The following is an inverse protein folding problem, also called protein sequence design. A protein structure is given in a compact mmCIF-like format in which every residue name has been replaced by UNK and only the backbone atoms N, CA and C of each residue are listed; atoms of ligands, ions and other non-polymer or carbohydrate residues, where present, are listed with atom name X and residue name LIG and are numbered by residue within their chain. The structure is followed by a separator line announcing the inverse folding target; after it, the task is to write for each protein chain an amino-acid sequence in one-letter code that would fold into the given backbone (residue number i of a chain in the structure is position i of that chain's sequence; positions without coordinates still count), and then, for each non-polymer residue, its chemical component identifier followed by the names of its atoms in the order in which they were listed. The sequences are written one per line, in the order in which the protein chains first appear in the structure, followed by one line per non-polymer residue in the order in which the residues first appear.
data_IF_164136205728
#
_entry.id   IF_164136205728
#
_cell.length_a   1.000
_cell.length_b   1.000
_cell.length_c   1.000
_cell.angle_alpha   90.00
_cell.angle_beta   90.00
_cell.angle_gamma   90.00
#
_symmetry.space_group_name_H-M   'P 1'
#
loop_
_entity.id
_entity.type
_entity.pdbx_description
1 polymer ?
#
# COMPACT_ATOMS: atom_id res chain seq x y z
N UNK A 1 21.40 -27.95 3.34
CA UNK A 1 20.56 -26.77 2.55
C UNK A 1 21.00 -26.71 1.31
N UNK A 2 20.43 -26.83 0.22
CA UNK A 2 21.04 -26.27 -1.20
C UNK A 2 20.15 -24.94 -1.32
N UNK A 3 21.21 -24.05 -1.98
CA UNK A 3 20.70 -22.64 -2.84
C UNK A 3 20.14 -22.65 -4.26
N UNK A 4 19.28 -23.08 -4.85
CA UNK A 4 18.68 -22.94 -6.34
C UNK A 4 18.46 -21.85 -6.53
N UNK A 5 18.27 -21.46 -7.90
CA UNK A 5 17.77 -20.65 -8.77
C UNK A 5 16.67 -21.35 -8.94
N UNK A 6 15.65 -19.73 -8.67
CA UNK A 6 14.21 -19.87 -8.48
C UNK A 6 13.36 -20.39 -10.33
N UNK A 7 14.47 -20.26 -11.22
CA UNK A 7 13.84 -20.02 -12.22
C UNK A 7 14.42 -21.32 -13.38
N UNK A 8 16.02 -21.60 -13.14
CA UNK A 8 16.42 -22.62 -13.47
C UNK A 8 16.90 -23.91 -12.78
N UNK A 9 15.92 -23.95 -11.63
CA UNK A 9 16.83 -24.72 -10.30
C UNK A 9 18.02 -25.31 -10.49
N UNK A 10 19.31 -24.72 -10.96
CA UNK A 10 20.55 -24.73 -11.09
C UNK A 10 20.78 -24.55 -9.34
N UNK A 11 22.15 -25.28 -9.09
CA UNK A 11 22.22 -25.20 -7.82
C UNK A 11 23.32 -23.87 -7.76
N UNK A 12 23.53 -22.88 -6.84
CA UNK A 12 23.72 -21.51 -6.24
C UNK A 12 24.95 -22.72 -5.31
N UNK A 13 24.56 -23.70 -4.43
CA UNK A 13 25.34 -22.86 -3.40
C UNK A 13 25.05 -24.75 -2.84
N UNK A 14 25.22 -24.31 -1.41
CA UNK A 14 25.18 -25.26 -0.46
C UNK A 14 25.68 -24.77 1.06
N UNK A 15 24.72 -24.63 2.29
CA UNK A 15 25.25 -24.55 3.33
C UNK A 15 24.88 -25.85 4.33
N UNK A 16 26.03 -25.52 5.54
CA UNK A 16 25.73 -26.72 6.37
C UNK A 16 24.02 -26.12 7.77
N UNK A 17 23.91 -24.80 7.66
CA UNK A 17 23.08 -24.00 8.46
C UNK A 17 22.54 -22.63 7.71
N UNK A 18 21.70 -22.50 7.56
CA UNK A 18 20.89 -21.45 7.08
C UNK A 18 19.78 -20.67 7.88
N UNK A 19 19.91 -19.23 8.23
CA UNK A 19 18.89 -18.72 8.84
C UNK A 19 17.61 -18.37 8.04
N UNK A 20 16.55 -18.99 8.23
CA UNK A 20 15.08 -18.39 7.76
C UNK A 20 14.55 -17.39 8.60
N UNK A 21 14.52 -16.44 7.92
CA UNK A 21 13.95 -14.84 8.64
C UNK A 21 11.85 -15.01 8.17
N UNK A 22 11.38 -14.73 9.11
CA UNK A 22 9.84 -14.26 9.24
C UNK A 22 9.37 -13.44 8.41
N UNK A 23 8.51 -13.67 7.82
CA UNK A 23 8.17 -12.35 6.02
C UNK A 23 7.69 -11.47 7.48
N UNK A 24 7.51 -11.63 8.10
CA UNK A 24 6.29 -10.53 9.23
C UNK A 24 7.68 -9.60 9.12
N UNK A 25 7.23 -7.92 9.33
CA UNK A 25 7.99 -7.25 9.79
C UNK A 25 7.48 -6.77 11.32
N UNK A 26 6.96 -7.37 11.86
CA UNK A 26 6.42 -6.53 13.08
C UNK A 26 6.75 -8.13 14.20
N UNK A 27 7.79 -8.81 13.39
CA UNK A 27 8.36 -10.08 14.58
C UNK A 27 9.62 -9.65 15.14
N UNK A 28 9.72 -9.61 16.87
CA UNK A 28 10.61 -8.94 17.93
C UNK A 28 10.87 -9.94 18.85
N UNK A 29 12.23 -9.00 19.70
CA UNK A 29 12.06 -10.53 20.89
C UNK A 29 11.16 -10.58 21.96
N UNK A 30 10.95 -11.25 22.55
CA UNK A 30 9.81 -11.60 23.74
C UNK A 30 10.19 -10.34 24.68
N UNK A 31 11.23 -10.08 24.86
CA UNK A 31 11.16 -8.59 26.21
C UNK A 31 10.92 -7.76 25.28
N UNK A 32 10.77 -7.63 24.11
CA UNK A 32 10.49 -6.07 23.61
C UNK A 32 8.99 -6.57 23.13
N UNK A 33 8.03 -7.61 23.06
CA UNK A 33 6.86 -7.78 22.79
C UNK A 33 6.18 -7.71 24.35
N UNK A 34 6.56 -7.82 25.14
CA UNK A 34 6.41 -7.69 26.90
C UNK A 34 6.41 -6.24 27.14
N UNK A 35 7.04 -5.46 26.63
CA UNK A 35 7.32 -3.71 26.43
C UNK A 35 6.20 -3.79 25.92
N UNK A 36 5.96 -3.65 24.26
CA UNK A 36 4.94 -3.13 23.72
C UNK A 36 3.84 -3.32 24.14
N UNK A 37 3.80 -4.86 24.81
CA UNK A 37 1.83 -5.02 25.28
C UNK A 37 1.71 -3.61 26.59
N UNK A 38 2.73 -3.81 27.16
CA UNK A 38 2.42 -2.83 28.59
C UNK A 38 1.81 -1.21 27.77
N UNK A 39 3.20 -1.01 27.00
CA UNK A 39 2.50 0.39 26.66
C UNK A 39 1.61 0.63 25.76
N UNK A 40 1.18 -0.50 24.76
CA UNK A 40 -0.66 -0.42 24.86
C UNK A 40 -1.50 -0.43 25.44
N UNK A 41 -0.94 -1.53 26.40
CA UNK A 41 -2.11 -1.48 27.47
C UNK A 41 -2.38 0.02 28.52
N UNK A 42 -0.97 0.72 28.82
CA UNK A 42 -0.91 2.12 29.39
C UNK A 42 -1.77 3.02 28.58
N UNK A 43 -1.22 2.91 27.08
CA UNK A 43 -2.28 4.15 26.26
C UNK A 43 -3.77 3.70 25.86
N UNK A 44 -4.21 2.44 26.08
CA UNK A 44 -5.58 1.95 25.97
C UNK A 44 -6.46 2.48 27.59
N UNK A 45 -6.05 2.76 28.28
CA UNK A 45 -6.37 2.94 29.78
C UNK A 45 -6.43 4.78 29.49
N UNK A 46 -5.55 5.29 28.92
CA UNK A 46 -5.36 6.75 28.77
C UNK A 46 -6.80 6.93 27.73
N UNK A 47 -7.03 6.26 26.77
CA UNK A 47 -8.29 6.35 25.77
C UNK A 47 -9.59 5.87 26.31
N UNK A 48 -9.23 4.62 27.17
CA UNK A 48 -11.04 5.02 28.06
C UNK A 48 -10.99 5.49 28.81
N UNK A 49 -10.34 6.26 29.68
CA UNK A 49 -10.38 7.68 29.79
C UNK A 49 -10.97 8.72 29.72
N UNK A 50 -10.40 9.23 28.17
CA UNK A 50 -10.75 9.97 27.53
C UNK A 50 -12.21 9.74 27.00
N UNK A 51 -12.35 8.89 26.48
CA UNK A 51 -13.86 8.71 25.75
C UNK A 51 -14.74 8.66 26.70
N UNK A 52 -14.44 8.19 28.16
CA UNK A 52 -15.64 8.87 29.87
C UNK A 52 -15.46 10.01 30.11
N UNK A 53 -14.39 10.36 30.03
CA UNK A 53 -14.72 11.87 30.43
C UNK A 53 -15.75 12.97 29.29
N UNK A 54 -15.55 12.17 28.17
CA UNK A 54 -15.80 13.30 26.51
C UNK A 54 -17.71 12.69 27.10
N UNK A 55 -18.34 11.26 28.12
CA UNK A 55 -19.27 11.18 27.74
C UNK A 55 -19.89 9.68 26.88
N UNK A 56 -18.76 9.05 26.24
CA UNK A 56 -18.89 8.55 25.27
C UNK A 56 -18.28 6.74 25.41
N UNK A 57 -19.17 5.98 26.41
CA UNK A 57 -19.06 4.78 27.22
C UNK A 57 -18.88 3.44 26.03
N UNK A 58 -20.19 4.03 24.80
CA UNK A 58 -19.77 3.38 23.97
C UNK A 58 -18.41 2.78 22.78
N UNK A 59 -17.75 3.80 22.84
CA UNK A 59 -16.34 3.98 22.42
C UNK A 59 -15.47 3.45 23.23
N UNK A 60 -16.02 4.41 24.50
CA UNK A 60 -14.77 3.41 26.06
C UNK A 60 -14.67 1.87 25.48
N UNK A 61 -15.97 1.31 25.84
CA UNK A 61 -16.27 -0.32 25.68
C UNK A 61 -15.49 -1.02 24.74
N UNK A 62 -15.94 -0.10 23.19
CA UNK A 62 -15.46 -0.85 22.14
C UNK A 62 -13.36 -0.83 21.67
N UNK A 63 -13.23 0.30 21.97
CA UNK A 63 -11.89 0.28 22.20
C UNK A 63 -11.05 -0.92 23.14
N UNK A 64 -11.47 -0.97 24.34
CA UNK A 64 -11.60 -1.87 25.18
C UNK A 64 -11.54 -3.15 24.82
N UNK A 65 -12.81 -3.40 24.28
CA UNK A 65 -12.48 -5.53 23.49
C UNK A 65 -12.06 -5.61 22.83
N UNK A 66 -11.33 -4.18 21.90
CA UNK A 66 -10.65 -4.40 20.47
C UNK A 66 -9.20 -4.75 21.18
N UNK A 67 -8.47 -3.39 21.48
CA UNK A 67 -7.08 -3.58 22.29
C UNK A 67 -7.46 -5.18 23.38
N UNK A 68 -8.36 -5.37 23.83
CA UNK A 68 -7.94 -6.37 24.90
C UNK A 68 -7.87 -8.07 23.89
N UNK A 69 -8.42 -8.10 22.86
CA UNK A 69 -8.61 -8.92 22.03
C UNK A 69 -7.20 -9.23 20.94
N UNK A 70 -6.60 -7.86 20.81
CA UNK A 70 -5.88 -7.58 19.85
C UNK A 70 -4.29 -8.11 20.52
N UNK A 71 -4.53 -7.60 21.98
CA UNK A 71 -3.18 -7.92 22.81
C UNK A 71 -3.09 -9.69 23.50
N UNK A 72 -4.45 -10.32 23.58
CA UNK A 72 -4.78 -11.80 23.68
C UNK A 72 -3.88 -12.42 22.53
N UNK A 73 -4.01 -11.88 21.42
CA UNK A 73 -3.78 -12.85 20.11
C UNK A 73 -1.79 -12.80 19.51
N UNK A 74 -1.56 -11.15 20.35
CA UNK A 74 -0.23 -11.12 20.21
C UNK A 74 0.84 -12.03 21.14
N UNK A 75 -0.05 -12.04 22.61
CA UNK A 75 0.87 -13.05 23.86
C UNK A 75 0.37 -14.39 23.11
N UNK A 76 -0.31 -15.12 22.80
CA UNK A 76 -0.45 -16.38 22.00
C UNK A 76 0.29 -17.00 21.07
N UNK A 77 -0.06 -15.60 19.69
CA UNK A 77 0.11 -15.90 18.39
C UNK A 77 1.36 -15.74 17.86
N UNK A 78 2.37 -14.48 18.88
CA UNK A 78 2.64 -13.60 18.52
C UNK A 78 2.59 -12.47 17.49
N UNK A 79 0.97 -12.26 16.95
CA UNK A 79 0.31 -11.64 16.22
C UNK A 79 -1.27 -11.41 16.32
N UNK A 80 -1.68 -10.16 16.12
CA UNK A 80 -2.84 -9.90 15.43
C UNK A 80 -3.07 -8.97 14.01
N UNK A 81 -4.63 -9.01 14.00
CA UNK A 81 -5.02 -8.44 12.65
C UNK A 81 -4.88 -7.57 12.68
N UNK A 82 -4.29 -6.50 12.11
CA UNK A 82 -3.92 -4.95 12.05
C UNK A 82 -2.60 -4.53 13.41
N UNK A 83 -1.85 -5.89 13.50
CA UNK A 83 -0.83 -5.17 13.83
C UNK A 83 -0.06 -4.16 13.81
N UNK A 84 -0.09 -3.83 12.63
CA UNK A 84 0.59 -2.63 12.00
C UNK A 84 0.25 -1.59 12.31
N UNK A 85 -1.37 -1.24 13.24
CA UNK A 85 -1.30 -0.16 14.04
C UNK A 85 -0.93 -0.13 15.24
N UNK A 86 -0.28 -0.87 15.81
CA UNK A 86 0.64 -0.71 16.71
C UNK A 86 2.21 -1.13 16.88
N UNK A 87 2.67 -0.46 15.56
CA UNK A 87 3.95 -0.87 14.66
C UNK A 87 4.92 0.24 15.59
N UNK A 88 4.53 1.65 16.09
CA UNK A 88 5.55 1.98 16.85
C UNK A 88 5.77 1.59 18.73
N UNK A 89 5.12 0.54 18.87
CA UNK A 89 5.45 -0.05 19.98
C UNK A 89 6.61 -1.21 20.10
N UNK A 90 6.43 -1.92 18.91
CA UNK A 90 7.49 -2.84 18.51
C UNK A 90 8.66 -2.66 17.89
N UNK A 91 8.60 -1.69 17.42
CA UNK A 91 9.88 -0.94 16.86
C UNK A 91 10.74 0.31 17.68
N UNK A 92 9.83 0.44 18.43
CA UNK A 92 10.43 1.56 19.61
C UNK A 92 10.80 3.00 19.12
N UNK A 93 9.53 3.43 18.34
CA UNK A 93 9.26 4.95 17.99
C UNK A 93 8.87 5.93 18.77
N UNK A 94 9.06 6.86 18.89
CA UNK A 94 8.73 7.82 19.29
C UNK A 94 7.02 8.12 18.71
N UNK A 95 5.66 9.10 19.73
CA UNK A 95 4.54 9.58 18.56
C UNK A 95 5.34 10.74 18.07
N UNK A 96 4.41 10.47 16.87
CA UNK A 96 4.75 11.52 15.43
C UNK A 96 5.90 10.92 14.80
N UNK A 97 7.05 10.05 14.94
CA UNK A 97 7.40 9.49 14.04
C UNK A 97 7.19 8.29 12.98
N UNK A 98 7.57 8.61 12.00
CA UNK A 98 7.33 7.51 10.67
C UNK A 98 7.91 6.39 11.12
N UNK A 99 7.29 5.56 10.39
CA UNK A 99 7.87 4.25 10.09
C UNK A 99 9.23 4.40 9.13
N UNK A 100 9.93 2.97 9.02
CA UNK A 100 10.90 2.95 8.48
C UNK A 100 10.03 2.82 6.72
N UNK A 101 11.25 3.06 5.79
CA UNK A 101 10.43 2.45 4.34
C UNK A 101 11.57 2.08 3.70
N UNK A 102 11.49 1.07 2.53
CA UNK A 102 12.39 1.06 1.58
C UNK A 102 13.72 1.74 1.27
N UNK A 103 13.02 3.18 1.44
CA UNK A 103 14.31 4.12 0.64
C UNK A 103 15.03 4.49 2.01
N UNK A 104 14.66 4.07 3.19
CA UNK A 104 15.50 4.00 4.29
C UNK A 104 17.12 3.39 4.07
N UNK A 105 16.93 2.55 3.18
CA UNK A 105 17.70 0.84 3.57
C UNK A 105 18.62 1.35 2.37
N UNK A 106 18.33 2.38 1.33
CA UNK A 106 18.71 2.57 0.38
C UNK A 106 20.54 3.54 0.27
N UNK A 107 21.18 3.57 -0.40
CA UNK A 107 22.55 3.89 0.02
C UNK A 107 21.92 5.68 -0.28
N UNK A 108 23.04 6.18 0.35
CA UNK A 108 22.77 7.80 0.07
C UNK A 108 23.13 7.79 -1.39
N UNK A 109 23.69 7.25 -2.08
CA UNK A 109 23.82 7.54 -3.53
C UNK A 109 23.59 6.44 -4.37
N UNK A 110 22.12 6.91 -4.43
CA UNK A 110 21.47 6.18 -5.03
C UNK A 110 20.23 6.31 -5.97
N UNK A 111 19.84 6.03 -7.40
CA UNK A 111 19.23 6.39 -7.99
C UNK A 111 17.75 5.94 -8.46
N UNK A 112 16.44 6.81 -8.16
CA UNK A 112 15.43 6.42 -8.51
C UNK A 112 14.41 6.68 -9.76
N UNK A 113 13.90 5.82 -10.44
CA UNK A 113 13.52 5.71 -11.65
C UNK A 113 11.92 5.63 -11.19
N UNK A 114 10.82 6.60 -11.77
CA UNK A 114 10.26 6.56 -11.56
C UNK A 114 9.02 5.98 -12.68
N UNK A 115 8.62 5.27 -12.92
CA UNK A 115 7.30 5.11 -13.89
C UNK A 115 6.27 5.59 -14.00
N UNK A 116 5.53 5.68 -15.42
CA UNK A 116 4.40 6.76 -15.05
C UNK A 116 4.47 8.25 -14.18
N UNK A 117 5.43 8.55 -14.70
CA UNK A 117 5.70 9.70 -13.21
C UNK A 117 4.41 10.44 -12.86
N UNK A 118 3.52 11.40 -14.34
CA UNK A 118 2.87 11.56 -14.30
C UNK A 118 1.48 11.19 -13.44
N UNK A 119 1.24 9.77 -13.24
CA UNK A 119 0.26 8.93 -12.25
C UNK A 119 0.95 9.34 -10.97
N UNK A 120 2.55 8.04 -10.85
CA UNK A 120 2.80 8.39 -9.68
C UNK A 120 3.65 9.00 -8.73
N UNK A 121 3.92 10.32 -9.30
CA UNK A 121 4.21 11.66 -8.01
C UNK A 121 3.11 12.13 -7.60
N UNK A 122 1.59 12.42 -7.79
CA UNK A 122 0.25 12.76 -7.56
C UNK A 122 0.24 11.56 -6.66
N UNK A 123 0.07 10.13 -7.00
CA UNK A 123 -0.41 9.22 -5.64
C UNK A 123 0.52 9.22 -4.67
N UNK A 124 1.94 9.52 -4.52
CA UNK A 124 2.99 9.41 -3.39
C UNK A 124 2.49 10.65 -2.89
N UNK A 125 1.87 11.64 -3.71
CA UNK A 125 1.86 13.01 -2.79
C UNK A 125 0.20 13.17 -2.20
N UNK A 126 -0.41 11.73 -2.18
CA UNK A 126 -1.99 11.66 -1.92
C UNK A 126 -2.12 11.16 -0.37
N UNK A 127 -0.95 9.74 -0.69
CA UNK A 127 -1.34 8.73 0.21
C UNK A 127 -1.45 9.06 1.81
N UNK A 128 -0.48 10.24 2.03
CA UNK A 128 -0.91 10.76 3.64
C UNK A 128 -1.72 11.00 3.84
N UNK A 129 -2.62 11.94 2.79
CA UNK A 129 -3.42 12.87 3.49
C UNK A 129 -5.00 11.58 3.21
N UNK A 130 -4.80 10.75 2.46
CA UNK A 130 -5.92 9.48 2.28
C UNK A 130 -5.95 8.40 3.77
N UNK A 131 -4.65 8.87 4.09
CA UNK A 131 -4.14 7.42 5.03
C UNK A 131 -4.89 8.13 6.60
N UNK A 132 -4.56 9.24 6.55
CA UNK A 132 -4.81 9.69 7.77
C UNK A 132 -6.36 10.44 7.98
N UNK A 133 -7.04 10.32 6.73
CA UNK A 133 -8.32 10.80 6.87
C UNK A 133 -9.41 9.62 7.43
N UNK A 134 -8.92 8.41 6.59
CA UNK A 134 -9.03 6.71 7.31
C UNK A 134 -9.07 6.60 8.65
N UNK A 135 -7.64 6.95 8.95
CA UNK A 135 -7.33 6.64 10.27
C UNK A 135 -7.89 7.79 11.67
N UNK A 136 -8.33 8.63 10.99
CA UNK A 136 -9.09 9.82 12.11
C UNK A 136 -10.48 9.58 12.66
N UNK A 137 -11.14 8.91 11.54
CA UNK A 137 -12.20 8.24 11.72
C UNK A 137 -12.33 7.14 12.84
N UNK A 138 -11.35 5.69 12.07
CA UNK A 138 -11.07 4.64 13.37
C UNK A 138 -10.89 5.35 14.45
N UNK A 139 -9.84 6.21 15.09
CA UNK A 139 -9.40 6.82 16.02
C UNK A 139 -10.90 7.42 17.17
N UNK A 140 -11.70 8.54 16.03
CA UNK A 140 -12.58 8.64 16.65
C UNK A 140 -13.73 8.15 17.02
N UNK A 141 -13.91 6.80 16.41
CA UNK A 141 -15.32 6.30 16.75
C UNK A 141 -14.54 4.95 17.64
N UNK A 142 -13.51 5.26 18.11
CA UNK A 142 -13.04 4.08 19.11
C UNK A 142 -12.62 2.80 19.01
N UNK A 143 -12.36 2.52 17.10
CA UNK A 143 -11.54 1.39 16.76
C UNK A 143 -9.82 0.99 16.72
N UNK A 144 -9.55 2.27 16.89
CA UNK A 144 -8.45 2.07 17.08
C UNK A 144 -7.18 2.63 18.22
N UNK A 145 -6.59 2.43 18.85
CA UNK A 145 -5.42 3.41 19.78
C UNK A 145 -4.99 5.39 18.45
N UNK A 146 -4.82 5.83 19.45
CA UNK A 146 -3.86 6.98 18.79
C UNK A 146 -2.21 6.45 17.97
N UNK A 147 -2.13 5.86 18.17
CA UNK A 147 -1.06 5.07 17.38
C UNK A 147 -1.00 4.41 16.75
N UNK A 148 -2.30 4.18 15.66
CA UNK A 148 -2.40 3.72 14.71
C UNK A 148 -2.14 5.42 13.66
N UNK A 149 -1.82 6.68 14.39
CA UNK A 149 -1.50 7.50 13.01
C UNK A 149 -0.32 7.45 13.04
N UNK A 150 0.46 6.64 13.78
CA UNK A 150 1.97 6.53 13.55
C UNK A 150 2.69 5.72 12.60
N UNK A 151 1.87 4.74 11.91
CA UNK A 151 2.01 3.63 11.08
C UNK A 151 1.25 4.53 9.51
N UNK A 152 2.08 5.31 9.01
CA UNK A 152 1.58 6.36 8.16
C UNK A 152 2.71 5.86 6.87
N UNK A 153 2.09 6.50 5.48
CA UNK A 153 2.92 6.57 4.32
C UNK A 153 3.56 8.06 4.65
N UNK A 154 4.90 7.69 3.76
CA UNK A 154 5.83 9.32 3.94
C UNK A 154 4.41 10.74 3.78
N UNK A 155 5.47 11.64 4.31
CA UNK A 155 4.66 12.95 3.25
C UNK A 155 5.41 12.97 2.18
N UNK A 156 4.67 13.88 1.54
CA UNK A 156 5.72 14.41 0.05
C UNK A 156 6.89 14.96 0.46
N UNK A 157 6.67 15.88 1.14
CA UNK A 157 8.27 16.71 1.91
C UNK A 157 9.30 15.87 2.58
N UNK A 158 9.12 14.74 2.96
CA UNK A 158 9.81 13.90 3.43
C UNK A 158 10.23 12.45 2.28
N UNK A 159 9.20 12.11 1.76
CA UNK A 159 10.00 11.44 0.42
C UNK A 159 11.07 12.33 -0.67
N UNK A 160 10.45 13.74 -1.11
CA UNK A 160 11.49 14.40 -1.73
C UNK A 160 12.60 14.54 -1.15
N UNK A 161 12.83 14.75 0.16
CA UNK A 161 14.09 14.71 1.33
C UNK A 161 14.69 13.41 1.06
N UNK A 162 14.18 12.13 1.15
CA UNK A 162 14.99 10.97 0.69
C UNK A 162 15.44 10.68 -0.80
N UNK A 163 14.87 11.69 -1.44
CA UNK A 163 15.26 11.47 -3.08
C UNK A 163 17.41 12.14 -3.39
N UNK A 164 17.80 10.70 -3.97
CA UNK A 164 19.11 11.90 -4.33
C UNK A 164 19.22 12.39 -5.55
N UNK A 165 18.82 11.22 -6.18
CA UNK A 165 18.40 11.58 -8.08
C UNK A 165 17.33 10.94 -8.85
N UNK A 166 17.19 11.04 -9.34
CA UNK A 166 15.67 11.14 -10.29
C UNK A 166 15.50 11.21 -11.20
N UNK A 167 14.62 10.02 -12.08
CA UNK A 167 14.41 9.80 -13.36
C UNK A 167 13.01 9.18 -13.49
N UNK A 168 12.55 10.62 -14.38
CA UNK A 168 10.88 10.78 -13.98
C UNK A 168 10.70 9.93 -15.84
N UNK A 169 9.65 9.18 -16.26
CA UNK A 169 9.65 8.22 -17.50
C UNK A 169 7.98 8.22 -17.44
N UNK A 170 7.43 8.79 -18.32
CA UNK A 170 6.39 9.00 -19.03
C UNK A 170 6.18 9.41 -20.09
N UNK A 171 4.89 8.93 -20.94
CA UNK A 171 4.58 9.22 -21.87
C UNK A 171 3.70 10.62 -22.37
N UNK A 172 3.17 11.16 -21.07
CA UNK A 172 2.87 12.39 -20.82
C UNK A 172 3.22 13.10 -19.70
N UNK A 173 4.34 13.49 -19.59
CA UNK A 173 5.26 14.37 -18.06
C UNK A 173 4.03 15.52 -18.03
N UNK A 174 3.91 15.50 -16.57
CA UNK A 174 2.76 17.02 -15.92
C UNK A 174 3.69 18.11 -15.47
N UNK A 175 3.34 18.93 -14.93
CA UNK A 175 4.10 20.18 -14.75
C UNK A 175 5.33 20.06 -13.37
N UNK A 176 4.64 19.13 -12.55
CA UNK A 176 5.88 18.90 -11.58
C UNK A 176 7.54 18.28 -12.05
N UNK A 177 6.99 17.04 -12.97
CA UNK A 177 8.57 16.30 -13.72
C UNK A 177 9.34 17.59 -14.42
N UNK A 178 8.33 18.24 -15.39
CA UNK A 178 9.38 19.21 -15.86
C UNK A 178 9.61 20.23 -15.61
N UNK A 179 9.38 20.64 -14.26
CA UNK A 179 9.78 21.90 -13.01
C UNK A 179 10.73 21.06 -12.59
N UNK A 180 11.02 20.25 -11.80
CA UNK A 180 11.97 18.92 -11.11
C UNK A 180 12.96 19.25 -12.33
N UNK A 181 12.73 18.45 -13.41
CA UNK A 181 13.80 18.20 -14.47
C UNK A 181 14.30 19.78 -14.94
N UNK A 182 13.79 20.81 -14.14
CA UNK A 182 14.32 22.33 -15.25
C UNK A 182 14.26 22.23 -16.80
N UNK A 183 12.90 21.87 -17.58
CA UNK A 183 12.24 21.63 -18.24
C UNK A 183 13.08 20.99 -19.11
N UNK A 184 14.51 19.98 -18.76
CA UNK A 184 14.89 18.90 -19.41
C UNK A 184 14.70 17.60 -20.04
N UNK A 185 13.86 17.20 -21.08
CA UNK A 185 13.22 15.96 -21.58
C UNK A 185 14.15 15.83 -22.57
N UNK A 186 14.20 14.11 -22.45
CA UNK A 186 14.98 13.64 -23.22
C UNK A 186 13.58 12.04 -23.66
N UNK A 187 13.64 12.70 -25.14
CA UNK A 187 12.45 11.75 -26.10
C UNK A 187 12.73 10.98 -26.59
N UNK A 188 12.10 9.41 -26.62
CA UNK A 188 12.27 8.31 -26.79
C UNK A 188 11.07 8.17 -28.00
N UNK A 189 11.18 8.49 -29.09
CA UNK A 189 9.77 8.41 -30.33
C UNK A 189 9.70 7.16 -31.11
N UNK A 190 10.64 6.53 -30.99
CA UNK A 190 11.05 4.83 -31.35
C UNK A 190 10.36 3.75 -30.92
N UNK A 191 9.33 3.44 -31.50
CA UNK A 191 8.37 2.08 -31.57
C UNK A 191 9.39 0.78 -31.84
N UNK A 192 10.49 0.10 -31.65
CA UNK A 192 10.42 -0.45 -32.25
C UNK A 192 9.80 -2.36 -32.99
N UNK A 193 8.76 -2.57 -31.39
CA UNK A 193 7.81 -3.57 -31.90
C UNK A 193 7.36 -3.49 -33.48
N UNK A 194 7.20 -2.33 -34.77
CA UNK A 194 6.51 -2.33 -35.91
C UNK A 194 5.04 -2.44 -35.40
N UNK A 195 4.74 -3.00 -34.08
CA UNK A 195 2.91 -3.04 -34.08
C UNK A 195 2.41 -1.53 -34.20
N UNK A 196 1.45 -1.35 -34.71
CA UNK A 196 0.62 -0.37 -35.14
C UNK A 196 -0.01 -0.11 -33.49
N UNK A 197 -0.92 1.25 -33.57
CA UNK A 197 -2.04 1.21 -32.72
C UNK A 197 -3.24 0.79 -32.94
N UNK A 198 -3.59 0.41 -32.02
CA UNK A 198 -5.38 -0.31 -32.17
C UNK A 198 -6.32 0.38 -32.69
N UNK A 199 -6.77 -0.37 -33.87
CA UNK A 199 -8.00 0.88 -34.00
C UNK A 199 -9.21 0.91 -33.03
N UNK A 200 -9.44 2.24 -32.78
CA UNK A 200 -10.39 3.20 -31.93
C UNK A 200 -11.47 3.26 -32.62
N UNK A 201 -12.91 2.48 -32.56
CA UNK A 201 -13.95 2.73 -32.41
C UNK A 201 -14.97 3.32 -31.27
N UNK A 202 -15.40 4.66 -31.84
CA UNK A 202 -16.57 5.70 -30.29
C UNK A 202 -17.71 5.28 -30.52
N UNK A 203 -18.41 4.39 -29.76
CA UNK A 203 -19.83 3.99 -30.16
C UNK A 203 -21.08 4.77 -29.23
N UNK A 204 -21.99 4.78 -29.30
CA UNK A 204 -23.33 5.58 -28.67
C UNK A 204 -22.95 4.57 -27.26
N UNK A 205 -23.62 5.44 -25.76
CA UNK A 205 -23.47 4.91 -24.82
C UNK A 205 -24.98 4.30 -24.94
N UNK A 206 -26.08 4.31 -25.32
CA UNK A 206 -27.16 3.80 -25.21
C UNK A 206 -27.61 2.45 -25.94
N UNK A 207 -28.09 1.62 -25.18
CA UNK A 207 -27.81 0.11 -25.25
C UNK A 207 -26.65 -0.32 -25.12
N UNK A 208 -25.33 0.15 -24.71
CA UNK A 208 -23.94 0.05 -24.86
C UNK A 208 -23.97 -1.57 -24.13
N UNK A 209 -24.53 -2.04 -23.46
CA UNK A 209 -24.71 -3.64 -23.07
C UNK A 209 -25.01 -4.53 -24.05
N UNK A 210 -26.40 -4.55 -24.80
CA UNK A 210 -26.67 -5.27 -25.73
C UNK A 210 -25.57 -5.28 -26.67
N UNK A 211 -24.57 -3.93 -27.28
CA UNK A 211 -23.65 -4.05 -28.07
C UNK A 211 -21.93 -4.58 -27.92
N UNK A 212 -22.09 -4.67 -26.40
CA UNK A 212 -20.99 -4.65 -26.14
C UNK A 212 -21.21 -6.56 -26.25
N UNK A 213 -22.50 -7.26 -25.92
CA UNK A 213 -22.62 -8.82 -25.76
C UNK A 213 -22.55 -9.20 -26.90
N UNK A 214 -23.12 -8.67 -27.78
CA UNK A 214 -23.09 -9.14 -29.54
C UNK A 214 -21.63 -8.61 -30.18
N UNK A 215 -20.72 -7.78 -29.45
CA UNK A 215 -19.14 -7.37 -30.08
C UNK A 215 -18.39 -9.11 -29.28
N UNK A 216 -18.79 -9.07 -28.13
CA UNK A 216 -18.13 -10.60 -27.13
C UNK A 216 -18.53 -11.84 -27.93
N UNK A 217 -19.80 -12.08 -28.30
CA UNK A 217 -19.88 -13.37 -29.14
C UNK A 217 -19.86 -13.28 -30.23
N UNK A 218 -19.48 -12.21 -31.04
CA UNK A 218 -18.62 -12.87 -32.32
C UNK A 218 -17.06 -12.66 -32.32
N UNK A 219 -16.29 -12.45 -31.28
CA UNK A 219 -15.07 -12.58 -30.56
C UNK A 219 -14.92 -14.06 -30.45
N UNK A 220 -15.41 -14.62 -29.46
CA UNK A 220 -15.53 -15.55 -29.25
C UNK A 220 -15.94 -16.43 -30.11
N UNK A 221 -16.47 -16.51 -31.03
CA UNK A 221 -16.80 -17.51 -32.18
C UNK A 221 -15.38 -17.48 -33.51
N UNK A 222 -14.57 -16.38 -33.09
CA UNK A 222 -13.55 -16.17 -33.54
C UNK A 222 -12.30 -16.92 -32.89
N UNK A 223 -12.50 -17.20 -32.31
CA UNK A 223 -11.49 -17.90 -30.46
C UNK A 223 -10.53 -16.33 -29.85
N UNK A 224 -11.17 -15.68 -30.22
CA UNK A 224 -10.43 -14.08 -29.94
C UNK A 224 -10.69 -14.13 -28.55
N UNK A 225 -9.83 -13.11 -27.80
CA UNK A 225 -10.16 -13.01 -26.19
C UNK A 225 -11.01 -11.43 -26.10
N UNK A 226 -11.99 -11.00 -25.06
CA UNK A 226 -12.24 -9.94 -25.04
C UNK A 226 -11.60 -9.28 -23.49
N UNK A 227 -11.06 -8.06 -23.78
CA UNK A 227 -11.27 -7.66 -22.23
C UNK A 227 -11.68 -6.35 -22.42
N UNK A 228 -12.91 -6.55 -21.05
CA UNK A 228 -13.76 -4.96 -20.93
C UNK A 228 -13.64 -4.65 -19.48
N UNK A 229 -13.37 -3.00 -19.49
CA UNK A 229 -12.92 -2.41 -18.41
C UNK A 229 -14.18 -1.68 -18.14
N UNK A 230 -14.07 -1.22 -16.61
CA UNK A 230 -15.16 -0.48 -16.33
C UNK A 230 -15.13 0.77 -15.61
N UNK A 231 -15.50 1.53 -15.10
CA UNK A 231 -15.59 2.96 -14.20
C UNK A 231 -15.46 2.37 -12.75
N UNK A 232 -16.10 1.68 -12.46
CA UNK A 232 -15.84 0.70 -10.84
C UNK A 232 -16.05 -0.64 -11.07
N UNK A 233 -15.33 -1.15 -9.57
CA UNK A 233 -15.52 -2.43 -9.72
C UNK A 233 -17.14 -3.25 -9.68
N UNK A 234 -18.14 -2.60 -8.83
CA UNK A 234 -19.53 -3.08 -8.90
C UNK A 234 -20.17 -2.87 -10.35
N UNK A 235 -19.80 -2.03 -11.31
CA UNK A 235 -20.58 -2.22 -12.73
C UNK A 235 -19.75 -3.69 -13.14
N UNK A 236 -18.26 -3.95 -12.84
CA UNK A 236 -17.99 -5.23 -13.55
C UNK A 236 -18.19 -6.55 -13.10
N UNK A 237 -18.52 -6.28 -11.58
CA UNK A 237 -19.84 -7.39 -10.89
C UNK A 237 -20.96 -7.80 -11.78
N UNK A 238 -21.73 -6.37 -12.07
CA UNK A 238 -23.26 -6.73 -12.77
C UNK A 238 -23.00 -6.80 -14.09
N UNK A 239 -22.04 -6.58 -15.15
CA UNK A 239 -21.56 -6.99 -16.14
C UNK A 239 -21.10 -8.46 -16.12
N UNK A 240 -20.93 -9.02 -15.08
CA UNK A 240 -20.34 -10.42 -15.04
C UNK A 240 -21.78 -11.36 -14.74
N UNK A 241 -22.77 -11.32 -14.35
CA UNK A 241 -23.99 -11.32 -14.42
C UNK A 241 -24.83 -11.75 -15.85
N UNK A 242 -24.49 -10.72 -16.88
CA UNK A 242 -24.95 -10.94 -18.02
C UNK A 242 -24.13 -11.46 -19.12
N UNK A 243 -22.71 -12.07 -18.76
CA UNK A 243 -22.01 -12.81 -19.49
C UNK A 243 -22.37 -14.21 -18.79
#
# INVERSE_FOLDING_TARGET
IEEVDSISYHRLGTFDEYEIYPANLFVTSKEQTEIAIRNIQDDLVKQIDFFNEAGDSIKAQRIKERVEYDVEMIKELGHCSGIENYSRYFDGREEGQRPYCLLDFFPKDNLIIIDESHVSVPQISAMYGGDRARKKNLVEFGFRLPAAFDNRPLRFEEFDQMVNQVIYVSATPADYELQEAGGIVVEQIIRPTGLLDPKIEVRPSDNQIDDLMNEIVERCQKKERVLVTTLTKRMAEEILFFL
#
